data_IF_098517991871
#
_entry.id   IF_098517991871
#
_cell.length_a   1.000
_cell.length_b   1.000
_cell.length_c   1.000
_cell.angle_alpha   90.00
_cell.angle_beta   90.00
_cell.angle_gamma   90.00
#
_symmetry.space_group_name_H-M   'P 1'
#
loop_
_entity.id
_entity.type
_entity.pdbx_description
1 polymer ?
#
# COMPACT_ATOMS: atom_id res chain seq x y z
N UNK A 1 -0.05 -7.44 -10.15
CA UNK A 1 -0.08 -7.31 -8.79
C UNK A 1 -1.60 -7.72 -8.05
N UNK A 2 -2.65 -8.71 -8.50
CA UNK A 2 -3.22 -8.97 -7.94
C UNK A 2 -2.97 -10.31 -7.06
N UNK A 3 -2.15 -11.15 -7.91
CA UNK A 3 -1.96 -12.58 -7.12
C UNK A 3 -1.51 -12.69 -5.75
N UNK A 4 -0.25 -11.60 -5.57
CA UNK A 4 -0.06 -11.81 -3.91
C UNK A 4 -1.26 -11.17 -2.82
N UNK A 5 -1.86 -10.37 -3.30
CA UNK A 5 -3.13 -9.98 -2.62
C UNK A 5 -4.52 -11.00 -2.38
N UNK A 6 -4.39 -11.57 -3.53
CA UNK A 6 -5.17 -13.24 -3.31
C UNK A 6 -4.65 -14.11 -2.27
N UNK A 7 -3.02 -14.13 -2.49
CA UNK A 7 -2.72 -15.46 -1.33
C UNK A 7 -2.49 -14.56 0.23
N UNK A 8 -2.59 -13.37 0.37
CA UNK A 8 -2.28 -13.14 1.82
C UNK A 8 -3.69 -12.60 2.55
N UNK A 9 -5.12 -12.53 1.36
CA UNK A 9 -6.25 -12.60 2.02
C UNK A 9 -7.03 -14.06 1.97
N UNK A 10 -6.57 -14.79 1.46
CA UNK A 10 -6.80 -16.51 1.75
C UNK A 10 -6.73 -17.00 2.73
N UNK A 11 -7.29 -17.26 4.05
CA UNK A 11 -7.22 -18.16 4.93
C UNK A 11 -6.16 -19.40 4.36
N UNK A 12 -5.05 -19.54 4.58
CA UNK A 12 -4.40 -20.69 4.32
C UNK A 12 -5.21 -22.05 4.41
N UNK A 13 -6.13 -22.06 5.66
CA UNK A 13 -6.86 -22.59 6.23
C UNK A 13 -7.99 -23.38 5.01
N UNK A 14 -8.32 -22.50 3.99
CA UNK A 14 -9.09 -22.86 2.79
C UNK A 14 -8.85 -23.75 2.10
N UNK A 15 -7.24 -23.59 1.72
CA UNK A 15 -6.36 -24.24 0.67
C UNK A 15 -6.62 -26.19 0.88
N UNK A 16 -6.40 -26.19 2.60
CA UNK A 16 -6.67 -27.46 3.01
C UNK A 16 -8.07 -28.14 2.51
N UNK A 17 -9.01 -27.13 2.55
CA UNK A 17 -10.60 -28.38 2.15
C UNK A 17 -10.54 -28.22 0.77
N UNK A 18 -9.63 -27.67 -0.27
CA UNK A 18 -9.56 -28.16 -1.53
C UNK A 18 -9.48 -29.69 -1.85
N UNK A 19 -9.20 -30.51 -1.24
CA UNK A 19 -9.02 -32.11 -1.63
C UNK A 19 -10.76 -32.64 -1.21
N UNK A 20 -11.20 -31.76 -0.81
CA UNK A 20 -12.96 -32.36 0.12
C UNK A 20 -13.53 -31.52 -1.00
N UNK A 21 -13.65 -30.60 -1.61
CA UNK A 21 -14.34 -29.87 -3.28
C UNK A 21 -13.98 -31.20 -4.17
N UNK A 22 -12.59 -31.60 -3.99
CA UNK A 22 -12.62 -32.58 -5.04
C UNK A 22 -13.35 -34.21 -5.11
N UNK A 23 -13.04 -34.69 -4.19
CA UNK A 23 -13.66 -35.72 -3.50
C UNK A 23 -15.23 -35.46 -3.58
N UNK A 24 -15.90 -34.36 -3.15
CA UNK A 24 -17.68 -34.08 -3.30
C UNK A 24 -17.95 -34.08 -4.80
N UNK A 25 -17.17 -32.78 -5.60
CA UNK A 25 -17.06 -33.11 -6.86
C UNK A 25 -17.16 -34.90 -7.27
N UNK A 26 -16.15 -35.10 -7.37
CA UNK A 26 -15.68 -36.57 -7.87
C UNK A 26 -17.52 -37.82 -7.52
N UNK A 27 -18.07 -37.14 -6.36
CA UNK A 27 -19.48 -37.95 -5.97
C UNK A 27 -20.12 -37.52 -6.61
N UNK A 28 -20.65 -36.19 -6.72
CA UNK A 28 -21.57 -35.95 -7.83
C UNK A 28 -21.22 -36.08 -9.53
N UNK A 29 -20.08 -36.66 -9.91
CA UNK A 29 -19.65 -36.72 -11.37
C UNK A 29 -20.26 -38.48 -11.33
N UNK A 30 -20.06 -39.18 -10.34
CA UNK A 30 -20.37 -40.51 -10.16
C UNK A 30 -21.59 -41.28 -10.10
N UNK A 31 -22.79 -40.22 -9.64
CA UNK A 31 -24.11 -40.18 -9.17
C UNK A 31 -24.75 -39.29 -10.68
N UNK A 32 -23.81 -38.59 -11.26
CA UNK A 32 -25.08 -38.15 -12.55
C UNK A 32 -23.33 -37.68 -13.25
N UNK A 33 -23.02 -38.15 -14.33
CA UNK A 33 -21.64 -38.10 -15.23
C UNK A 33 -21.81 -36.65 -16.25
N UNK A 34 -23.62 -35.97 -16.41
CA UNK A 34 -23.66 -34.96 -16.57
C UNK A 34 -23.03 -33.63 -16.34
N UNK A 35 -22.64 -33.77 -14.85
CA UNK A 35 -22.83 -32.31 -13.84
C UNK A 35 -21.31 -32.57 -14.47
N UNK A 36 -20.90 -31.35 -14.58
CA UNK A 36 -19.52 -30.84 -14.70
C UNK A 36 -18.85 -29.93 -13.79
N UNK A 37 -17.51 -29.86 -13.48
CA UNK A 37 -16.79 -28.34 -12.33
C UNK A 37 -17.85 -27.66 -12.53
N UNK A 38 -17.97 -26.82 -13.65
CA UNK A 38 -18.99 -25.00 -13.27
C UNK A 38 -20.35 -25.59 -12.98
N UNK A 39 -20.75 -26.33 -13.37
CA UNK A 39 -22.18 -26.70 -12.69
C UNK A 39 -22.17 -27.42 -11.10
N UNK A 40 -21.47 -28.09 -10.80
CA UNK A 40 -20.89 -28.07 -9.47
C UNK A 40 -20.89 -27.00 -8.63
N UNK A 41 -20.05 -26.16 -9.31
CA UNK A 41 -19.68 -25.13 -8.24
C UNK A 41 -21.12 -23.95 -8.49
N UNK A 42 -22.02 -24.25 -9.59
CA UNK A 42 -23.18 -23.56 -9.54
C UNK A 42 -24.15 -23.94 -8.70
N UNK A 43 -24.55 -24.94 -8.27
CA UNK A 43 -25.08 -25.43 -7.40
C UNK A 43 -24.94 -25.25 -5.79
N UNK A 44 -23.24 -25.19 -5.79
CA UNK A 44 -23.14 -25.46 -4.00
C UNK A 44 -22.24 -23.70 -4.07
N UNK A 45 -22.12 -22.64 -5.00
CA UNK A 45 -22.02 -21.25 -4.08
C UNK A 45 -22.94 -20.55 -4.86
N UNK A 46 -24.01 -20.76 -6.20
CA UNK A 46 -24.58 -20.03 -5.94
C UNK A 46 -26.00 -19.95 -5.97
N UNK A 47 -26.60 -20.81 -5.12
CA UNK A 47 -28.21 -21.14 -4.28
C UNK A 47 -28.94 -21.70 -4.94
N UNK A 48 -28.72 -22.06 -6.31
CA UNK A 48 -29.70 -23.37 -6.33
C UNK A 48 -29.13 -24.68 -5.57
N UNK A 49 -29.26 -24.73 -4.05
CA UNK A 49 -29.02 -25.80 -3.52
C UNK A 49 -30.38 -26.79 -4.05
N UNK A 50 -30.10 -28.16 -4.56
CA UNK A 50 -30.55 -29.31 -4.79
C UNK A 50 -30.72 -30.06 -3.50
N UNK A 51 -31.91 -29.75 -2.88
CA UNK A 51 -32.51 -30.84 -1.68
C UNK A 51 -31.69 -32.02 -1.36
N UNK A 52 -30.60 -32.04 -1.12
CA UNK A 52 -30.01 -33.50 -1.38
C UNK A 52 -29.32 -34.30 0.11
N UNK A 53 -29.38 -33.63 0.68
CA UNK A 53 -29.55 -33.73 1.95
C UNK A 53 -27.63 -33.30 2.30
N UNK A 54 -26.99 -33.09 1.82
CA UNK A 54 -25.48 -33.06 1.59
C UNK A 54 -24.84 -31.64 2.48
N UNK A 55 -25.86 -30.79 2.95
CA UNK A 55 -25.36 -29.57 3.94
C UNK A 55 -24.35 -29.61 5.12
N UNK A 56 -24.35 -30.82 6.01
CA UNK A 56 -23.13 -31.07 6.43
C UNK A 56 -21.94 -31.05 5.60
N UNK A 57 -21.34 -31.22 4.24
CA UNK A 57 -19.95 -31.32 3.44
C UNK A 57 -20.60 -30.00 2.64
N UNK A 58 -21.24 -29.90 2.83
CA UNK A 58 -21.61 -28.49 1.59
C UNK A 58 -20.78 -27.58 2.74
N UNK A 59 -20.94 -27.70 4.23
CA UNK A 59 -20.32 -26.63 4.91
C UNK A 59 -18.80 -26.39 5.22
N UNK A 60 -18.09 -27.50 4.78
CA UNK A 60 -17.03 -28.40 4.47
C UNK A 60 -15.94 -27.67 3.44
N UNK A 61 -16.84 -27.22 2.39
CA UNK A 61 -16.58 -26.26 0.95
C UNK A 61 -15.45 -25.22 1.31
N UNK A 62 -14.35 -25.04 0.68
CA UNK A 62 -13.29 -23.79 0.65
C UNK A 62 -14.69 -22.43 0.40
N UNK A 63 -14.30 -21.62 0.86
CA UNK A 63 -15.01 -20.52 0.96
C UNK A 63 -16.40 -20.50 1.05
N UNK A 64 -17.09 -21.64 1.22
CA UNK A 64 -18.17 -21.17 1.54
C UNK A 64 -18.94 -20.43 2.85
N UNK A 65 -18.32 -20.65 4.01
CA UNK A 65 -18.60 -19.86 5.07
C UNK A 65 -17.59 -18.94 4.88
N UNK A 66 -17.58 -17.53 4.80
CA UNK A 66 -16.67 -16.32 5.50
C UNK A 66 -16.52 -15.92 6.99
N UNK A 67 -15.15 -17.04 7.51
CA UNK A 67 -15.16 -17.09 8.88
C UNK A 67 -14.60 -15.41 9.41
N UNK A 68 -15.26 -15.11 10.15
CA UNK A 68 -15.31 -13.47 11.17
C UNK A 68 -13.58 -13.72 11.29
N UNK A 69 -12.87 -14.46 11.20
CA UNK A 69 -11.23 -13.75 11.38
C UNK A 69 -10.60 -13.39 10.36
N UNK A 70 -11.20 -13.38 9.21
CA UNK A 70 -9.97 -12.91 8.12
C UNK A 70 -9.93 -11.47 7.82
N UNK A 71 -9.34 -11.08 9.58
CA UNK A 71 -8.29 -9.36 9.58
C UNK A 71 -8.23 -9.11 8.45
N UNK A 72 -8.39 -8.55 7.56
CA UNK A 72 -7.13 -8.24 5.86
C UNK A 72 -6.47 -6.67 6.17
N UNK A 73 -5.31 -7.55 7.16
CA UNK A 73 -4.31 -6.35 7.60
C UNK A 73 -3.82 -5.89 6.30
N UNK A 74 -4.12 -5.03 5.20
CA UNK A 74 -3.44 -4.46 4.32
C UNK A 74 -2.11 -3.42 5.41
N UNK A 75 -0.85 -3.98 5.55
CA UNK A 75 0.30 -3.24 5.56
C UNK A 75 0.41 -2.46 4.74
N UNK A 76 -0.45 -1.39 4.79
CA UNK A 76 -0.25 -0.44 4.08
C UNK A 76 1.49 0.97 4.77
N UNK A 77 2.73 0.97 4.36
CA UNK A 77 3.86 1.01 4.87
C UNK A 77 3.30 2.37 4.67
N UNK A 78 2.84 3.10 5.88
CA UNK A 78 3.23 4.56 6.18
C UNK A 78 4.16 4.62 6.53
N UNK A 79 5.35 5.22 5.51
CA UNK A 79 6.62 5.79 5.74
C UNK A 79 6.24 7.04 6.28
N UNK A 80 6.57 7.53 7.41
CA UNK A 80 6.67 8.67 8.29
C UNK A 80 7.73 9.75 7.37
N UNK A 81 7.29 10.71 6.60
CA UNK A 81 8.55 11.59 6.01
C UNK A 81 9.39 11.98 7.05
N UNK A 82 10.55 11.63 7.43
CA UNK A 82 11.86 11.63 8.37
C UNK A 82 11.81 13.61 8.06
N UNK A 83 11.48 13.93 8.50
CA UNK A 83 11.59 15.94 8.63
C UNK A 83 13.11 16.28 8.97
N UNK A 84 14.07 16.25 7.77
CA UNK A 84 15.50 16.27 7.84
C UNK A 84 15.66 17.89 8.33
N UNK A 85 16.01 18.05 9.45
CA UNK A 85 15.84 19.45 9.59
C UNK A 85 17.43 19.70 8.99
N UNK A 86 17.14 20.38 7.93
CA UNK A 86 18.12 21.03 7.23
C UNK A 86 19.43 21.68 8.29
N UNK A 87 20.39 21.64 8.34
CA UNK A 87 21.75 22.24 9.23
C UNK A 87 22.40 22.88 8.33
N UNK A 88 21.54 24.68 8.32
CA UNK A 88 22.43 25.82 7.53
C UNK A 88 23.69 26.16 8.77
N UNK A 89 24.54 25.98 8.24
CA UNK A 89 25.96 27.03 8.62
C UNK A 89 26.03 28.27 8.61
N UNK A 90 25.61 29.21 9.37
CA UNK A 90 25.77 30.35 9.17
C UNK A 90 27.40 30.66 9.32
N UNK A 91 27.83 31.52 8.26
CA UNK A 91 28.92 32.24 7.93
C UNK A 91 28.84 33.19 8.96
N UNK A 92 29.82 33.34 9.88
CA UNK A 92 30.05 34.78 10.89
C UNK A 92 30.81 35.27 9.44
N UNK A 93 30.25 36.32 9.24
CA UNK A 93 30.85 37.46 8.10
C UNK A 93 31.88 38.20 9.55
N UNK A 94 32.90 38.08 9.11
CA UNK A 94 34.20 38.51 9.48
C UNK A 94 34.08 39.95 9.14
N UNK A 95 34.11 40.68 9.92
CA UNK A 95 34.02 42.44 9.77
C UNK A 95 35.21 42.67 9.07
N UNK A 96 35.38 42.65 7.44
CA UNK A 96 36.10 43.29 6.44
C UNK A 96 36.30 44.97 7.08
N UNK A 97 37.48 45.30 7.66
CA UNK A 97 37.50 46.68 7.90
C UNK A 97 38.32 47.39 6.22
N UNK A 98 37.90 47.50 5.36
CA UNK A 98 38.15 48.43 4.09
C UNK A 98 39.38 49.14 4.46
N UNK A 99 40.59 48.94 4.11
CA UNK A 99 41.41 49.75 3.98
C UNK A 99 41.75 50.83 3.74
N UNK A 100 40.69 51.77 3.34
CA UNK A 100 40.79 53.20 2.67
C UNK A 100 42.13 54.17 2.45
N UNK A 101 42.85 53.59 2.09
CA UNK A 101 44.20 54.46 2.07
C UNK A 101 44.75 54.82 1.13
N UNK A 102 43.97 54.14 -0.08
CA UNK A 102 43.72 54.95 -1.57
C UNK A 102 42.97 55.86 -2.15
N UNK A 103 41.77 56.01 -1.29
CA UNK A 103 40.58 57.12 -1.83
C UNK A 103 41.25 58.36 -1.67
N UNK A 104 41.90 59.10 -2.42
CA UNK A 104 41.78 60.18 -2.86
C UNK A 104 40.22 61.12 -2.43
N UNK A 105 39.89 62.16 -1.60
CA UNK A 105 39.10 62.47 -0.76
C UNK A 105 38.23 63.73 -2.35
N UNK A 106 37.31 63.03 -2.81
CA UNK A 106 36.99 64.03 -4.00
C UNK A 106 36.55 65.12 -3.43
N UNK A 107 36.25 65.54 -2.70
CA UNK A 107 36.10 67.12 -2.05
C UNK A 107 37.07 68.02 -1.97
N UNK A 108 38.15 67.54 -1.73
CA UNK A 108 39.76 68.54 -2.39
C UNK A 108 40.06 69.39 -3.63
N UNK A 109 39.17 67.96 -4.58
CA UNK A 109 39.73 68.47 -5.88
C UNK A 109 38.73 69.09 -6.74
N UNK A 110 37.46 69.32 -6.11
CA UNK A 110 36.64 70.78 -6.65
C UNK A 110 36.27 72.27 -6.77
N UNK A 111 36.47 72.97 -7.63
CA UNK A 111 36.48 74.18 -7.97
C UNK A 111 35.40 75.08 -7.52
N UNK A 112 34.22 74.57 -7.39
CA UNK A 112 32.89 74.90 -6.84
C UNK A 112 32.84 74.58 -5.41
N UNK A 113 33.30 74.87 -4.75
CA UNK A 113 33.13 75.33 -2.89
C UNK A 113 32.32 76.20 -3.10
N UNK A 114 30.89 75.90 -1.74
CA UNK A 114 30.25 76.83 -0.93
C UNK A 114 30.61 77.41 -0.29
N UNK A 115 30.47 78.60 0.07
CA UNK A 115 31.12 79.69 1.00
C UNK A 115 31.27 79.06 2.30
N UNK A 116 32.20 79.56 2.66
CA UNK A 116 32.23 79.08 4.49
C UNK A 116 31.93 80.32 5.13
N UNK A 117 31.31 80.26 6.06
CA UNK A 117 30.85 81.09 7.03
C UNK A 117 31.59 80.98 8.34
#
# INVERSE_FOLDING_TARGET
MLFPILFLNTSFSEIFKLPHLVCHFQQHHRLNSQIGIIEFLSMHYFGEDLNDNDDEDDMKLPFKKISNQGHISQAVSFSKPILLKQQYFSVLAAPCKPEYSWLSNPALDNLFRPPRA
#
